data_IF_071192598682
#
_entry.id   IF_071192598682
#
_cell.length_a   1.000
_cell.length_b   1.000
_cell.length_c   1.000
_cell.angle_alpha   90.00
_cell.angle_beta   90.00
_cell.angle_gamma   90.00
#
_symmetry.space_group_name_H-M   'P 1'
#
loop_
_entity.id
_entity.type
_entity.pdbx_description
1 polymer ?
#
# COMPACT_ATOMS: atom_id res chain seq x y z
N UNK A 1 -38.62 -8.12 -25.09
CA UNK A 1 -39.44 -7.93 -23.83
C UNK A 1 -38.52 -6.80 -23.70
N UNK A 2 -38.88 -5.44 -23.63
CA UNK A 2 -38.17 -3.91 -23.12
C UNK A 2 -37.84 -4.29 -21.59
N UNK A 3 -36.32 -3.73 -21.70
CA UNK A 3 -35.79 -3.26 -20.15
C UNK A 3 -36.00 -1.85 -20.03
N UNK A 4 -36.69 -2.03 -18.78
CA UNK A 4 -37.18 -0.64 -18.23
C UNK A 4 -35.80 0.12 -17.59
N UNK A 5 -35.35 1.70 -17.68
CA UNK A 5 -34.53 2.52 -17.07
C UNK A 5 -34.44 2.89 -15.65
N UNK A 6 -33.78 3.05 -15.12
CA UNK A 6 -32.99 3.90 -14.01
C UNK A 6 -33.67 4.13 -12.95
N UNK A 7 -32.77 3.30 -12.13
CA UNK A 7 -33.30 3.88 -10.14
C UNK A 7 -32.61 5.22 -10.08
N UNK A 8 -32.84 6.17 -9.84
CA UNK A 8 -32.00 7.59 -9.46
C UNK A 8 -32.66 7.84 -8.02
N UNK A 9 -31.21 7.54 -7.12
CA UNK A 9 -30.88 7.28 -5.77
C UNK A 9 -30.98 9.11 -5.95
N UNK A 10 -32.10 9.65 -4.64
CA UNK A 10 -31.82 10.87 -4.30
C UNK A 10 -30.99 11.30 -3.13
N UNK A 11 -29.82 12.02 -3.22
CA UNK A 11 -28.93 13.17 -2.92
C UNK A 11 -29.46 14.21 -2.22
N UNK A 12 -30.15 13.94 -1.06
CA UNK A 12 -30.70 14.81 -0.19
C UNK A 12 -29.67 14.90 1.19
N UNK A 13 -28.55 15.71 1.46
CA UNK A 13 -28.06 15.69 2.56
C UNK A 13 -28.81 16.88 3.58
N UNK A 14 -29.07 16.62 4.54
CA UNK A 14 -29.82 17.50 5.74
C UNK A 14 -28.41 18.22 6.10
N UNK A 15 -28.24 19.23 6.03
CA UNK A 15 -27.36 20.70 6.37
C UNK A 15 -27.05 20.58 8.44
N UNK A 16 -25.97 20.37 8.67
CA UNK A 16 -25.80 20.47 10.25
C UNK A 16 -26.30 22.12 10.31
N UNK A 17 -26.84 23.06 10.84
CA UNK A 17 -26.48 24.45 11.20
C UNK A 17 -25.69 25.17 11.93
N UNK A 18 -24.77 25.96 11.38
CA UNK A 18 -24.24 26.69 11.95
C UNK A 18 -22.44 27.42 11.61
N UNK A 19 -22.82 28.45 11.10
CA UNK A 19 -21.28 28.90 10.34
C UNK A 19 -21.15 29.99 11.48
N UNK A 20 -19.69 29.58 11.45
CA UNK A 20 -19.31 30.50 12.71
C UNK A 20 -18.32 31.78 11.18
N UNK A 21 -18.81 33.39 11.74
CA UNK A 21 -18.18 34.49 10.84
C UNK A 21 -17.16 34.18 10.41
N UNK A 22 -16.81 34.19 9.25
CA UNK A 22 -15.49 35.01 8.82
C UNK A 22 -14.44 35.54 9.33
N UNK A 23 -13.30 35.55 9.79
CA UNK A 23 -12.37 36.64 8.87
C UNK A 23 -11.90 36.77 7.80
N UNK A 24 -11.90 38.17 7.15
CA UNK A 24 -11.25 38.29 5.56
C UNK A 24 -10.32 38.39 5.58
N UNK A 25 -9.24 37.59 4.82
CA UNK A 25 -7.68 37.89 4.29
C UNK A 25 -8.02 38.10 3.12
N UNK A 26 -6.66 39.19 2.53
CA UNK A 26 -6.77 39.79 1.47
C UNK A 26 -6.67 38.90 0.32
N UNK A 27 -6.92 38.86 -0.68
CA UNK A 27 -6.54 37.96 -2.17
C UNK A 27 -4.86 37.83 -2.55
N UNK A 28 -4.66 36.58 -2.29
CA UNK A 28 -3.25 36.50 -3.07
C UNK A 28 -2.91 36.76 -4.56
N UNK A 29 -1.73 37.44 -4.86
CA UNK A 29 -1.41 37.70 -5.88
C UNK A 29 -1.28 36.40 -6.96
N UNK A 30 -1.44 37.34 -7.82
CA UNK A 30 -1.62 35.94 -9.18
C UNK A 30 -0.44 35.24 -9.67
N UNK A 31 -0.11 34.11 -8.88
CA UNK A 31 1.28 33.39 -9.52
C UNK A 31 0.97 32.96 -10.44
N UNK A 32 2.29 33.41 -11.48
CA UNK A 32 2.25 32.62 -12.79
C UNK A 32 2.77 31.03 -12.84
N UNK A 33 1.99 30.52 -13.27
CA UNK A 33 2.25 28.35 -13.63
C UNK A 33 2.95 28.58 -14.89
N UNK A 34 4.16 27.52 -14.79
CA UNK A 34 4.70 27.05 -16.07
C UNK A 34 3.92 26.36 -16.78
N UNK A 35 3.53 26.60 -17.99
CA UNK A 35 3.27 25.58 -19.35
C UNK A 35 3.52 24.40 -18.93
N UNK A 36 2.93 23.50 -19.27
CA UNK A 36 2.94 21.90 -19.84
C UNK A 36 2.99 21.62 -21.28
N UNK A 37 4.04 21.23 -21.06
CA UNK A 37 4.42 20.98 -22.63
C UNK A 37 3.82 20.10 -23.04
N UNK A 38 2.96 20.11 -24.15
CA UNK A 38 2.15 18.92 -25.03
C UNK A 38 2.97 18.60 -25.46
N UNK A 39 3.56 17.60 -26.01
CA UNK A 39 3.75 17.63 -27.41
C UNK A 39 2.90 16.91 -28.37
N UNK A 40 2.23 17.80 -29.43
CA UNK A 40 1.44 17.63 -30.42
C UNK A 40 1.96 16.70 -31.76
N UNK A 41 1.68 16.12 -31.72
CA UNK A 41 1.93 15.38 -33.45
C UNK A 41 1.27 15.73 -34.63
N UNK A 42 1.95 16.33 -35.58
CA UNK A 42 1.26 17.07 -36.75
C UNK A 42 0.04 16.26 -37.65
N UNK A 43 -0.96 16.75 -37.45
CA UNK A 43 -1.88 16.37 -38.34
C UNK A 43 -2.36 17.62 -39.17
N UNK A 44 -2.62 17.48 -40.03
CA UNK A 44 -2.71 18.97 -41.07
C UNK A 44 -4.31 18.69 -41.33
N UNK A 45 -5.03 19.64 -40.79
CA UNK A 45 -6.37 20.35 -41.57
C UNK A 45 -7.09 21.47 -40.25
N UNK A 46 -7.03 22.51 -41.57
CA UNK A 46 -7.42 23.81 -40.69
C UNK A 46 -9.14 23.53 -40.59
N UNK A 47 -9.38 23.02 -39.28
CA UNK A 47 -10.82 23.54 -38.76
C UNK A 47 -10.75 24.70 -37.75
N UNK A 48 -11.14 26.06 -37.76
CA UNK A 48 -11.26 27.03 -37.28
C UNK A 48 -12.00 26.42 -36.10
N UNK A 49 -12.21 26.07 -34.59
CA UNK A 49 -12.29 25.93 -33.50
C UNK A 49 -12.44 27.00 -32.33
N UNK A 50 -13.24 27.64 -32.55
CA UNK A 50 -13.79 28.57 -30.85
C UNK A 50 -13.00 28.05 -29.72
N UNK A 51 -11.96 28.32 -29.51
CA UNK A 51 -11.40 27.87 -28.02
C UNK A 51 -12.21 28.93 -26.99
N UNK A 52 -13.04 27.85 -26.73
CA UNK A 52 -13.78 27.85 -25.08
C UNK A 52 -12.32 27.39 -24.65
N UNK A 53 -12.18 28.47 -24.25
CA UNK A 53 -11.04 28.78 -22.82
C UNK A 53 -12.33 28.12 -21.43
N UNK A 54 -12.00 26.58 -21.41
CA UNK A 54 -12.81 26.34 -20.03
C UNK A 54 -11.39 27.02 -19.01
N UNK A 55 -11.88 27.62 -18.31
CA UNK A 55 -11.19 28.40 -16.94
C UNK A 55 -11.33 27.64 -15.84
N UNK A 56 -10.79 26.55 -15.88
CA UNK A 56 -10.33 25.46 -15.31
C UNK A 56 -10.37 26.04 -13.90
N UNK A 57 -11.23 26.47 -13.08
CA UNK A 57 -11.11 27.46 -11.33
C UNK A 57 -10.86 25.79 -11.17
N UNK A 58 -9.37 26.31 -10.88
CA UNK A 58 -8.84 25.00 -9.71
C UNK A 58 -9.19 25.66 -8.00
N UNK A 59 -10.48 24.77 -8.34
CA UNK A 59 -11.39 25.10 -6.75
C UNK A 59 -10.44 24.22 -5.66
N UNK A 60 -9.63 25.26 -4.55
CA UNK A 60 -9.01 24.30 -3.64
C UNK A 60 -9.94 23.29 -2.37
N UNK A 61 -10.88 23.34 -2.89
CA UNK A 61 -11.65 23.16 -2.46
C UNK A 61 -12.42 21.41 -2.74
N UNK A 62 -12.46 21.41 -4.14
CA UNK A 62 -12.89 19.78 -5.12
C UNK A 62 -11.20 19.24 -5.07
N UNK A 63 -9.74 20.45 -5.25
CA UNK A 63 -8.94 19.85 -5.05
C UNK A 63 -8.32 18.93 -3.70
N UNK A 64 -8.65 19.69 -2.77
CA UNK A 64 -9.11 18.82 -1.14
C UNK A 64 -9.53 17.97 -1.79
N UNK A 65 -10.88 18.11 -1.71
CA UNK A 65 -11.45 16.31 -1.66
C UNK A 65 -11.04 14.98 -2.49
N UNK A 66 -10.47 15.50 -3.76
CA UNK A 66 -10.22 14.41 -4.86
C UNK A 66 -9.06 14.02 -3.72
N UNK A 67 -8.06 14.65 -3.52
CA UNK A 67 -7.08 14.33 -2.42
C UNK A 67 -6.70 13.32 -1.40
N UNK A 68 -8.41 13.75 -0.64
CA UNK A 68 -8.89 12.87 0.50
C UNK A 68 -9.76 11.95 0.24
N UNK A 69 -10.34 11.55 -1.04
CA UNK A 69 -10.83 10.15 -2.18
C UNK A 69 -10.04 9.40 -2.23
N UNK A 70 -8.63 9.98 -2.50
CA UNK A 70 -7.23 8.87 -2.76
C UNK A 70 -7.15 8.08 -1.69
N UNK A 71 -7.70 8.46 -0.37
CA UNK A 71 -7.42 7.75 0.55
C UNK A 71 -8.54 6.74 1.82
N UNK A 72 -9.19 6.70 0.73
CA UNK A 72 -10.69 5.76 0.93
C UNK A 72 -10.52 4.81 1.60
N UNK A 73 -11.08 4.02 2.25
CA UNK A 73 -10.86 2.28 2.52
C UNK A 73 -11.49 1.90 1.12
N UNK A 74 -10.69 0.87 0.55
CA UNK A 74 -11.44 -0.63 0.11
C UNK A 74 -11.74 -1.23 0.68
N UNK A 75 -13.00 -1.77 1.08
CA UNK A 75 -13.53 -2.44 2.17
C UNK A 75 -14.15 -4.09 1.00
N UNK A 76 -14.27 -3.91 -0.04
CA UNK A 76 -14.77 -5.08 -0.98
C UNK A 76 -13.53 -6.16 -1.65
N UNK A 77 -13.47 -7.10 -1.40
CA UNK A 77 -12.87 -8.08 -2.31
C UNK A 77 -13.37 -8.59 -4.13
N UNK A 78 -12.40 -8.86 -4.60
CA UNK A 78 -13.13 -9.17 -5.70
C UNK A 78 -12.31 -10.68 -5.97
N UNK A 79 -12.67 -11.80 -5.30
CA UNK A 79 -12.23 -12.70 -4.99
C UNK A 79 -12.21 -13.55 -6.37
N UNK A 80 -13.37 -13.33 -7.26
CA UNK A 80 -13.68 -14.05 -8.49
C UNK A 80 -13.11 -13.39 -9.46
N UNK A 81 -12.85 -13.85 -10.54
CA UNK A 81 -12.06 -13.16 -11.77
C UNK A 81 -12.83 -12.31 -12.53
N UNK A 82 -13.35 -11.37 -12.51
CA UNK A 82 -14.12 -10.29 -13.64
C UNK A 82 -13.88 -9.90 -14.68
N UNK A 83 -14.24 -10.16 -16.00
CA UNK A 83 -13.34 -9.83 -16.86
C UNK A 83 -13.88 -8.00 -17.14
N UNK A 84 -12.77 -7.23 -17.44
CA UNK A 84 -13.08 -5.80 -17.53
C UNK A 84 -13.24 -5.17 -18.57
N UNK A 85 -14.40 -3.90 -18.78
CA UNK A 85 -14.63 -3.79 -20.13
C UNK A 85 -14.01 -2.69 -20.44
N UNK A 86 -13.35 -2.63 -21.57
CA UNK A 86 -12.54 -1.34 -22.21
C UNK A 86 -13.31 -0.17 -22.53
N UNK A 87 -13.06 1.08 -21.50
CA UNK A 87 -14.19 1.98 -21.75
C UNK A 87 -13.21 3.06 -22.72
N UNK A 88 -12.44 3.01 -22.72
CA UNK A 88 -11.44 3.84 -24.02
C UNK A 88 -10.22 3.18 -24.58
N UNK A 89 -9.65 3.54 -25.76
CA UNK A 89 -8.58 2.87 -26.62
C UNK A 89 -8.82 1.28 -26.68
N UNK A 90 -8.06 0.36 -26.83
CA UNK A 90 -8.20 -1.33 -27.03
C UNK A 90 -6.32 -1.83 -26.22
N UNK A 91 -6.38 -3.18 -25.81
CA UNK A 91 -5.17 -3.74 -25.46
C UNK A 91 -4.35 -3.78 -27.22
N UNK A 92 -3.21 -3.38 -26.74
CA UNK A 92 -2.22 -3.74 -28.03
C UNK A 92 -2.10 -5.08 -28.89
N UNK A 93 -2.16 -5.24 -30.09
CA UNK A 93 -2.50 -6.50 -30.75
C UNK A 93 -0.74 -7.65 -30.28
N UNK A 94 0.41 -6.93 -29.99
CA UNK A 94 1.16 -7.76 -29.36
C UNK A 94 1.75 -7.35 -27.44
N UNK A 95 0.96 -6.56 -27.61
CA UNK A 95 0.70 -6.71 -25.96
C UNK A 95 0.91 -8.44 -25.16
N UNK A 96 2.02 -8.90 -24.25
CA UNK A 96 1.97 -9.69 -23.85
C UNK A 96 0.91 -10.81 -22.58
N UNK A 97 1.08 -11.97 -22.98
CA UNK A 97 -0.33 -12.06 -22.06
C UNK A 97 0.56 -12.71 -20.36
N UNK A 98 -0.01 -11.89 -19.27
CA UNK A 98 0.50 -11.77 -17.93
C UNK A 98 0.02 -11.50 -17.21
N UNK A 99 0.56 -11.29 -16.26
CA UNK A 99 -0.32 -10.67 -14.54
C UNK A 99 0.43 -9.29 -14.05
N UNK A 100 -0.13 -8.67 -13.95
CA UNK A 100 0.44 -7.59 -13.35
C UNK A 100 -0.11 -7.42 -12.13
N UNK A 101 0.48 -7.57 -10.87
CA UNK A 101 0.51 -7.33 -9.98
C UNK A 101 0.66 -5.83 -9.07
N UNK A 102 -0.25 -5.56 -8.34
CA UNK A 102 -0.21 -4.91 -7.02
C UNK A 102 -0.72 -4.85 -5.63
N UNK A 103 0.45 -4.33 -4.73
CA UNK A 103 0.00 -4.46 -3.16
C UNK A 103 0.30 -3.05 -2.78
N UNK A 104 -0.82 -2.70 -2.03
CA UNK A 104 -0.52 -1.23 -1.32
C UNK A 104 -1.81 -1.15 -0.12
N UNK A 105 -1.80 -0.57 0.81
CA UNK A 105 -3.06 -0.05 1.74
C UNK A 105 -4.07 0.21 1.26
N UNK A 106 -5.07 -1.09 1.26
CA UNK A 106 -6.49 -1.32 1.25
C UNK A 106 -7.54 -0.49 2.67
N UNK A 107 -7.23 -0.05 3.35
CA UNK A 107 -7.87 0.02 4.52
C UNK A 107 -7.51 1.13 5.39
N UNK A 108 -7.93 2.48 5.88
CA UNK A 108 -7.54 3.52 6.80
C UNK A 108 -8.27 3.85 7.78
N UNK A 109 -9.91 3.68 7.75
CA UNK A 109 -10.51 3.67 8.84
C UNK A 109 -11.08 2.13 9.02
N UNK A 110 -11.33 2.20 10.18
CA UNK A 110 -12.25 0.90 10.90
C UNK A 110 -13.73 1.43 11.14
N UNK A 111 -14.36 0.48 11.64
CA UNK A 111 -15.97 0.14 11.64
C UNK A 111 -16.07 1.26 13.43
N UNK A 112 -15.35 1.39 14.00
CA UNK A 112 -15.41 2.14 15.78
C UNK A 112 -14.49 3.68 15.65
N UNK A 113 -14.48 4.33 14.31
CA UNK A 113 -13.99 5.37 13.89
C UNK A 113 -12.26 5.33 14.29
N UNK A 114 -11.44 4.69 14.15
CA UNK A 114 -10.05 4.73 14.35
C UNK A 114 -10.02 4.61 13.03
N UNK A 115 -8.62 5.89 12.83
CA UNK A 115 -7.90 5.72 11.29
C UNK A 115 -6.32 5.78 11.79
N UNK A 116 -5.88 5.39 10.55
CA UNK A 116 -4.49 4.97 10.61
C UNK A 116 -3.56 5.24 9.27
N UNK A 117 -2.35 5.74 9.62
CA UNK A 117 -1.57 6.09 8.71
C UNK A 117 -1.42 5.19 7.65
N UNK A 118 -1.40 5.43 5.77
CA UNK A 118 -1.69 5.09 4.99
C UNK A 118 -0.47 4.06 5.07
N UNK A 119 0.71 3.73 6.05
CA UNK A 119 2.17 2.81 5.79
C UNK A 119 1.23 1.77 6.62
N UNK A 120 0.48 1.85 7.45
CA UNK A 120 0.03 0.92 8.68
C UNK A 120 -1.27 0.66 8.07
N UNK A 121 -1.95 0.27 6.89
CA UNK A 121 -2.76 0.09 6.54
C UNK A 121 -2.60 -1.53 5.73
N UNK A 122 -3.83 -2.22 5.86
CA UNK A 122 -3.91 -3.74 5.20
C UNK A 122 -3.56 -3.75 3.95
N UNK A 123 -2.71 -4.62 3.59
CA UNK A 123 -2.33 -4.90 2.34
C UNK A 123 -3.21 -5.24 1.20
N UNK A 124 -3.53 -4.77 0.44
CA UNK A 124 -4.63 -4.82 -0.52
C UNK A 124 -4.17 -5.49 -1.69
N UNK A 125 -3.96 -6.72 -1.88
CA UNK A 125 -3.81 -7.18 -3.18
C UNK A 125 -4.64 -7.44 -4.66
N UNK A 126 -3.89 -6.60 -5.55
CA UNK A 126 -4.77 -6.80 -6.99
C UNK A 126 -3.97 -6.68 -8.15
N UNK A 127 -4.84 -8.03 -8.84
CA UNK A 127 -3.91 -8.62 -10.05
C UNK A 127 -5.08 -8.45 -11.02
N UNK A 128 -4.35 -7.84 -12.06
CA UNK A 128 -4.95 -7.62 -13.79
C UNK A 128 -4.16 -8.93 -14.71
N UNK A 129 -5.07 -9.73 -15.07
CA UNK A 129 -4.22 -10.85 -16.01
C UNK A 129 -4.61 -10.37 -17.43
N UNK A 130 -4.14 -10.35 -18.00
CA UNK A 130 -4.06 -9.63 -19.27
C UNK A 130 -3.63 -11.28 -20.61
N UNK A 131 -4.80 -11.18 -21.70
CA UNK A 131 -4.63 -12.22 -22.47
C UNK A 131 -3.98 -11.75 -23.29
N UNK A 132 -3.23 -11.56 -23.71
CA UNK A 132 -2.87 -11.21 -25.49
C UNK A 132 -3.31 -11.40 -26.67
N UNK A 133 -4.08 -12.80 -26.56
CA UNK A 133 -4.42 -13.45 -27.48
C UNK A 133 -6.41 -13.28 -27.77
N UNK A 134 -6.68 -12.65 -26.62
CA UNK A 134 -8.46 -12.81 -26.59
C UNK A 134 -8.36 -11.37 -26.16
N UNK A 135 -7.04 -10.54 -25.65
CA UNK A 135 -7.04 -9.39 -25.65
C UNK A 135 -8.37 -9.28 -24.26
N UNK A 136 -8.24 -9.72 -23.32
CA UNK A 136 -9.02 -9.53 -22.58
C UNK A 136 -8.14 -9.63 -21.09
N UNK A 137 -8.60 -8.13 -20.09
CA UNK A 137 -8.23 -8.26 -18.75
C UNK A 137 -9.03 -8.87 -18.01
N UNK A 138 -8.70 -9.47 -16.88
CA UNK A 138 -9.80 -10.19 -15.55
C UNK A 138 -9.00 -9.46 -14.50
N UNK A 139 -9.55 -8.65 -13.70
CA UNK A 139 -9.65 -7.92 -12.06
C UNK A 139 -9.68 -9.32 -11.16
N UNK A 140 -8.90 -9.35 -10.30
CA UNK A 140 -9.19 -9.74 -8.84
C UNK A 140 -8.36 -8.86 -7.76
N UNK A 141 -8.60 -8.98 -6.67
CA UNK A 141 -8.33 -8.36 -5.27
C UNK A 141 -8.59 -8.85 -3.96
N UNK A 142 -7.44 -9.28 -3.41
CA UNK A 142 -7.78 -9.55 -2.08
C UNK A 142 -6.88 -8.95 -1.19
N UNK A 143 -7.40 -9.02 0.13
CA UNK A 143 -6.22 -8.62 1.70
C UNK A 143 -5.59 -9.59 1.09
N UNK A 144 -3.89 -9.46 1.87
CA UNK A 144 -3.04 -10.20 2.35
C UNK A 144 -3.41 -10.45 3.79
N UNK A 145 -3.66 -12.39 3.96
CA UNK A 145 -4.09 -12.61 5.26
C UNK A 145 -2.82 -12.92 6.08
N UNK A 146 -2.31 -11.53 6.68
CA UNK A 146 -1.43 -11.65 7.88
C UNK A 146 -1.95 -11.90 8.98
N UNK A 147 -1.07 -11.96 9.82
CA UNK A 147 -1.99 -12.25 11.37
C UNK A 147 -2.01 -10.98 11.88
N UNK A 148 -2.33 -9.87 11.72
CA UNK A 148 -2.77 -8.64 11.91
C UNK A 148 -4.06 -8.36 11.30
N UNK A 149 -3.91 -8.74 10.41
CA UNK A 149 -5.66 -8.63 9.20
C UNK A 149 -6.24 -9.99 9.52
N UNK A 150 -6.04 -10.97 10.12
CA UNK A 150 -6.96 -12.03 10.58
C UNK A 150 -7.37 -11.34 12.15
N UNK A 151 -6.41 -10.93 12.58
CA UNK A 151 -6.40 -10.43 14.19
C UNK A 151 -8.09 -8.87 14.02
N UNK A 152 -7.91 -8.28 12.67
CA UNK A 152 -8.60 -6.69 13.25
C UNK A 152 -9.74 -7.23 12.12
N UNK A 153 -9.61 -8.39 11.20
CA UNK A 153 -11.49 -8.28 10.24
C UNK A 153 -11.65 -9.52 11.05
N UNK A 154 -12.83 -8.96 11.37
CA UNK A 154 -14.12 -10.42 11.54
C UNK A 154 -14.83 -10.96 10.21
N UNK A 155 -14.74 -12.52 9.38
CA UNK A 155 -15.38 -12.61 8.53
C UNK A 155 -16.90 -12.57 8.78
N UNK A 156 -17.38 -13.24 9.64
CA UNK A 156 -18.78 -13.34 10.32
C UNK A 156 -19.63 -12.01 9.82
N UNK A 157 -19.26 -10.84 10.52
CA UNK A 157 -19.83 -9.60 9.89
C UNK A 157 -19.12 -8.48 9.35
N UNK A 158 -18.05 -8.64 8.49
CA UNK A 158 -17.36 -8.40 7.63
C UNK A 158 -16.95 -6.75 8.40
N UNK A 159 -16.83 -6.70 9.90
CA UNK A 159 -16.30 -5.72 10.20
C UNK A 159 -14.61 -5.71 10.30
N UNK A 160 -14.39 -4.42 10.70
CA UNK A 160 -12.78 -4.25 10.89
C UNK A 160 -12.84 -3.30 12.54
N UNK A 161 -11.67 -3.96 13.12
CA UNK A 161 -11.65 -3.16 13.98
C UNK A 161 -9.88 -3.32 14.62
N UNK A 162 -9.16 -2.02 14.89
CA UNK A 162 -8.11 -1.94 14.62
C UNK A 162 -7.48 -2.02 16.33
N UNK A 163 -6.51 -3.21 16.03
CA UNK A 163 -5.93 -3.50 17.49
C UNK A 163 -4.47 -3.01 17.47
N UNK A 164 -4.09 -2.67 16.67
CA UNK A 164 -2.40 -2.19 16.71
C UNK A 164 -2.23 -1.13 16.08
N UNK A 165 -1.60 0.00 17.06
CA UNK A 165 -1.24 1.10 16.71
C UNK A 165 0.76 0.99 15.96
N UNK A 166 0.42 1.53 14.73
CA UNK A 166 1.40 1.55 14.14
C UNK A 166 2.11 3.06 14.79
N UNK A 167 3.43 3.43 14.39
CA UNK A 167 4.10 4.46 14.54
C UNK A 167 3.73 5.73 14.51
N UNK A 168 2.71 5.89 13.41
CA UNK A 168 1.70 6.99 13.15
C UNK A 168 0.14 7.06 13.49
N UNK A 169 -0.08 6.20 13.81
CA UNK A 169 -1.99 5.50 13.87
C UNK A 169 -2.25 6.13 15.37
N UNK A 170 -3.90 6.44 15.30
CA UNK A 170 -3.95 6.91 16.30
C UNK A 170 -5.76 6.00 16.64
N UNK A 171 -5.23 5.50 17.57
CA UNK A 171 -7.02 4.19 17.74
C UNK A 171 -7.97 5.05 18.98
N UNK A 172 -9.19 4.62 18.34
CA UNK A 172 -10.25 5.50 19.34
C UNK A 172 -10.73 3.74 19.83
N UNK A 173 -11.22 4.32 21.07
CA UNK A 173 -12.20 3.41 21.83
C UNK A 173 -11.00 2.10 22.49
N UNK A 174 -9.48 2.27 22.00
CA UNK A 174 -8.79 0.76 22.69
C UNK A 174 -8.43 1.16 24.22
N UNK A 175 -7.92 -0.06 24.56
CA UNK A 175 -7.10 -0.09 26.04
C UNK A 175 -5.70 0.30 26.25
N UNK A 176 -5.92 1.37 26.03
CA UNK A 176 -4.15 2.01 26.36
C UNK A 176 -3.00 1.02 27.23
N UNK A 177 -3.77 0.69 27.76
CA UNK A 177 -2.94 0.05 29.16
C UNK A 177 -2.66 -1.57 28.73
N UNK A 178 -1.62 -1.97 27.97
CA UNK A 178 -0.79 -3.18 27.65
C UNK A 178 -0.53 -3.55 26.06
N UNK A 179 -1.11 -2.45 25.41
CA UNK A 179 -0.65 -2.73 23.98
C UNK A 179 0.61 -2.35 23.50
N UNK A 180 1.60 -3.69 23.61
CA UNK A 180 2.99 -3.47 23.77
C UNK A 180 3.17 -3.92 21.81
N UNK A 181 2.10 -3.89 21.04
CA UNK A 181 2.31 -4.52 19.75
C UNK A 181 2.62 -3.10 18.61
N UNK A 182 3.80 -2.79 18.65
CA UNK A 182 3.80 -1.45 18.09
C UNK A 182 4.08 -1.66 16.35
N UNK A 183 4.51 -3.02 16.38
CA UNK A 183 4.79 -3.35 14.96
C UNK A 183 3.65 -4.49 14.54
N UNK A 184 2.67 -4.43 13.43
CA UNK A 184 2.14 -5.32 12.53
C UNK A 184 2.44 -4.93 11.54
N UNK A 185 3.16 -6.81 10.54
CA UNK A 185 3.17 -6.47 9.30
C UNK A 185 2.22 -6.20 8.66
N UNK A 186 1.62 -5.65 7.67
CA UNK A 186 0.41 -5.70 6.80
C UNK A 186 0.87 -5.90 5.47
N UNK A 187 1.97 -6.19 4.89
CA UNK A 187 2.20 -6.91 3.96
C UNK A 187 1.86 -5.62 2.31
N UNK A 188 2.19 -4.37 2.97
CA UNK A 188 1.40 -3.59 1.93
C UNK A 188 2.15 -2.94 0.83
N UNK A 189 4.02 -3.16 0.62
CA UNK A 189 4.75 -2.14 0.37
C UNK A 189 5.17 -2.36 -0.92
N UNK A 190 5.17 -3.83 -1.58
CA UNK A 190 5.55 -4.47 -2.51
C UNK A 190 5.17 -5.61 -2.64
N UNK A 191 5.01 -6.02 -3.98
CA UNK A 191 4.68 -7.66 -4.63
C UNK A 191 5.55 -7.99 -5.68
N UNK A 192 6.70 -9.57 -5.51
CA UNK A 192 7.89 -9.85 -6.49
C UNK A 192 6.91 -11.31 -6.88
N UNK A 193 7.56 -11.48 -7.84
CA UNK A 193 7.59 -12.68 -8.49
C UNK A 193 8.54 -13.47 -8.34
N UNK A 194 9.16 -14.63 -7.65
CA UNK A 194 10.57 -14.75 -7.60
C UNK A 194 10.32 -16.40 -7.57
N UNK A 195 11.16 -17.57 -7.80
CA UNK A 195 11.24 -18.92 -7.48
C UNK A 195 9.77 -19.57 -7.59
N UNK A 196 9.13 -19.40 -8.87
CA UNK A 196 8.16 -19.78 -8.64
C UNK A 196 6.33 -19.72 -8.00
N UNK A 197 7.07 -18.34 -6.86
CA UNK A 197 6.59 -17.82 -6.10
C UNK A 197 6.22 -16.48 -5.87
N UNK A 198 4.64 -15.84 -5.74
CA UNK A 198 4.22 -14.36 -5.17
C UNK A 198 4.03 -14.11 -4.20
N UNK A 199 5.20 -12.86 -3.77
CA UNK A 199 5.28 -12.78 -2.10
C UNK A 199 4.69 -11.51 -2.33
N UNK A 200 3.78 -11.00 -0.98
CA UNK A 200 4.34 -9.71 -0.64
C UNK A 200 4.57 -8.92 0.66
N UNK A 201 5.21 -7.69 0.56
CA UNK A 201 6.34 -7.32 1.29
C UNK A 201 5.97 -6.62 2.10
N UNK A 202 6.49 -6.04 3.02
CA UNK A 202 6.56 -4.90 4.23
C UNK A 202 7.83 -4.48 4.73
N UNK A 203 8.01 -3.45 5.01
CA UNK A 203 9.35 -3.10 5.63
C UNK A 203 9.50 -3.81 7.12
N UNK A 204 10.56 -4.49 7.00
CA UNK A 204 11.04 -4.99 8.31
C UNK A 204 9.90 -6.33 9.07
N UNK A 205 9.49 -7.19 8.56
CA UNK A 205 9.07 -8.37 8.50
C UNK A 205 9.14 -9.08 7.26
N UNK A 206 8.77 -10.38 7.89
CA UNK A 206 8.47 -11.38 6.38
C UNK A 206 7.49 -11.33 5.58
N UNK A 207 8.39 -11.52 4.48
CA UNK A 207 7.05 -11.67 2.99
C UNK A 207 5.88 -12.90 3.11
N UNK A 208 4.81 -12.55 2.67
CA UNK A 208 3.73 -13.31 3.10
C UNK A 208 3.57 -14.11 1.47
N UNK A 209 3.35 -15.38 1.40
CA UNK A 209 3.33 -16.07 -0.04
C UNK A 209 2.16 -16.07 -0.36
N UNK A 210 1.34 -15.77 -1.75
CA UNK A 210 0.44 -16.08 -2.59
C UNK A 210 0.33 -17.03 -3.07
N UNK A 211 -0.61 -17.10 -3.17
CA UNK A 211 -1.26 -18.82 -4.36
C UNK A 211 -1.68 -17.95 -5.38
N UNK A 212 -0.87 -18.21 -6.89
CA UNK A 212 -1.12 -17.55 -7.85
C UNK A 212 -2.93 -18.46 -8.38
N UNK A 213 -3.00 -17.08 -9.09
CA UNK A 213 -4.86 -17.22 -9.58
C UNK A 213 -5.82 -17.06 -8.71
N UNK A 214 -5.77 -17.75 -7.66
CA UNK A 214 -6.79 -17.12 -6.76
C UNK A 214 -6.19 -16.06 -5.63
N UNK A 215 -5.12 -15.94 -5.34
CA UNK A 215 -4.88 -14.32 -4.78
C UNK A 215 -4.92 -14.96 -2.71
N UNK A 216 -5.20 -16.07 -2.62
CA UNK A 216 -5.12 -16.62 -1.18
C UNK A 216 -3.36 -16.69 -0.79
N UNK A 217 -3.66 -16.04 0.72
CA UNK A 217 -2.35 -16.36 1.43
C UNK A 217 -2.05 -17.53 1.89
N UNK A 218 -1.01 -18.27 1.28
CA UNK A 218 -0.54 -19.37 1.59
C UNK A 218 0.30 -19.01 3.13
N UNK A 219 0.75 -18.49 3.54
CA UNK A 219 1.39 -17.78 4.97
C UNK A 219 2.94 -17.33 4.93
N UNK A 220 3.31 -16.72 6.05
CA UNK A 220 4.28 -16.30 5.99
C UNK A 220 5.82 -17.06 5.26
N UNK A 221 6.30 -16.27 4.35
CA UNK A 221 7.71 -17.26 3.88
C UNK A 221 8.98 -16.56 4.25
N UNK A 222 9.47 -17.60 4.74
CA UNK A 222 11.14 -17.35 5.21
C UNK A 222 12.39 -17.08 4.11
N UNK A 223 12.16 -15.60 4.10
CA UNK A 223 13.21 -15.20 3.04
C UNK A 223 14.69 -15.39 4.34
N UNK A 224 15.16 -15.43 5.24
CA UNK A 224 16.56 -15.63 5.80
C UNK A 224 16.98 -16.99 5.93
N UNK A 225 15.87 -17.87 6.78
CA UNK A 225 17.30 -18.72 7.74
C UNK A 225 17.21 -19.77 6.37
N UNK A 226 17.93 -19.32 5.31
CA UNK A 226 18.64 -20.88 4.62
C UNK A 226 19.92 -20.51 4.87
N UNK A 227 20.52 -19.48 6.28
CA UNK A 227 22.44 -19.42 5.82
C UNK A 227 22.46 -18.97 7.29
N UNK A 228 22.46 -19.63 8.00
CA UNK A 228 23.20 -19.62 9.74
C UNK A 228 23.21 -18.68 10.72
N UNK A 229 22.38 -19.02 11.35
CA UNK A 229 22.68 -18.79 13.23
C UNK A 229 24.04 -18.97 13.01
N UNK A 230 24.92 -18.20 12.66
CA UNK A 230 25.77 -17.94 12.79
C UNK A 230 26.29 -16.70 13.74
N UNK A 231 26.43 -16.72 14.79
CA UNK A 231 26.50 -15.78 15.67
C UNK A 231 27.76 -14.85 15.27
N UNK A 232 27.80 -14.11 14.53
CA UNK A 232 28.80 -13.47 14.36
C UNK A 232 29.88 -12.44 15.66
N UNK A 233 30.48 -13.71 16.04
CA UNK A 233 31.76 -13.60 17.35
C UNK A 233 32.99 -12.42 16.33
N UNK A 234 32.56 -10.73 16.38
CA UNK A 234 33.80 -10.34 16.28
C UNK A 234 33.60 -9.25 17.00
N UNK A 235 34.95 -8.93 17.71
CA UNK A 235 36.00 -7.89 18.17
C UNK A 235 35.08 -6.76 19.20
N UNK A 236 36.13 -6.81 20.28
CA UNK A 236 36.02 -6.12 21.32
C UNK A 236 36.37 -4.89 20.75
N UNK A 237 35.52 -3.95 20.27
CA UNK A 237 35.70 -2.42 20.21
C UNK A 237 34.36 -2.00 20.96
N UNK A 238 34.38 -1.33 22.41
CA UNK A 238 33.30 -1.05 23.28
C UNK A 238 33.05 0.53 22.76
N UNK A 239 32.46 0.77 21.36
CA UNK A 239 32.12 1.85 21.01
C UNK A 239 30.49 1.69 22.05
N UNK A 240 30.24 2.87 22.58
CA UNK A 240 29.40 3.98 22.89
C UNK A 240 28.14 3.12 22.82
N UNK A 241 28.05 2.99 21.21
CA UNK A 241 26.99 2.50 20.58
C UNK A 241 26.52 1.27 20.60
N UNK A 242 27.19 0.44 21.34
CA UNK A 242 27.19 -1.12 21.60
C UNK A 242 26.34 -1.25 22.83
N UNK A 243 26.48 -0.47 23.30
CA UNK A 243 25.92 0.27 25.11
C UNK A 243 24.80 0.71 25.33
N UNK A 244 24.44 1.29 23.80
CA UNK A 244 23.26 1.80 23.68
C UNK A 244 22.17 0.66 23.25
N UNK A 245 22.61 -0.08 21.95
CA UNK A 245 22.05 -1.44 21.55
C UNK A 245 21.83 -2.13 22.54
N UNK A 246 22.87 -2.35 23.58
CA UNK A 246 22.58 -3.40 24.31
C UNK A 246 21.47 -2.91 25.15
N UNK A 247 21.35 -1.68 25.65
CA UNK A 247 19.96 -0.71 26.46
C UNK A 247 18.40 -0.94 25.63
N UNK A 248 18.50 -1.02 24.54
CA UNK A 248 17.09 -1.15 23.64
C UNK A 248 16.61 -3.01 23.73
N UNK A 249 17.85 -3.65 23.33
CA UNK A 249 17.19 -5.10 23.29
C UNK A 249 16.04 -5.28 24.42
N UNK A 250 16.36 -5.28 25.43
CA UNK A 250 15.45 -6.00 26.75
C UNK A 250 13.79 -4.94 26.05
N UNK A 251 14.00 -4.00 25.49
CA UNK A 251 12.64 -2.94 25.20
C UNK A 251 12.19 -3.69 23.92
N UNK A 252 13.16 -3.41 22.61
CA UNK A 252 12.57 -4.16 21.45
C UNK A 252 12.51 -5.28 21.29
N UNK A 253 13.06 -6.34 21.88
CA UNK A 253 12.37 -7.98 21.98
C UNK A 253 11.65 -8.07 22.99
N UNK A 254 11.62 -8.04 24.23
CA UNK A 254 10.98 -7.88 25.15
C UNK A 254 9.60 -7.23 25.25
N UNK A 255 9.43 -6.04 25.55
CA UNK A 255 8.05 -5.05 25.28
C UNK A 255 7.28 -5.25 24.22
N UNK A 256 8.05 -4.79 23.08
CA UNK A 256 7.67 -4.87 21.20
C UNK A 256 7.73 -6.31 21.09
N UNK A 257 8.55 -7.38 21.09
CA UNK A 257 8.48 -8.50 20.61
C UNK A 257 9.40 -8.36 19.47
N UNK A 258 10.07 -7.75 18.79
CA UNK A 258 10.45 -7.40 17.64
C UNK A 258 11.58 -8.42 17.06
N UNK A 259 11.42 -8.71 15.88
CA UNK A 259 12.21 -9.76 15.51
C UNK A 259 13.76 -9.03 15.14
N UNK A 260 14.98 -10.26 15.65
CA UNK A 260 15.95 -9.55 15.91
C UNK A 260 16.63 -9.14 14.44
N UNK A 261 16.46 -9.69 13.20
CA UNK A 261 16.52 -9.07 11.67
C UNK A 261 15.24 -8.83 11.49
N UNK A 262 15.38 -7.83 10.56
CA UNK A 262 13.88 -7.00 9.91
C UNK A 262 14.43 -7.09 8.63
N UNK A 263 13.58 -7.98 7.70
CA UNK A 263 13.63 -8.07 5.91
C UNK A 263 13.10 -6.45 5.43
N UNK A 264 13.83 -5.75 4.72
CA UNK A 264 13.54 -4.53 3.80
C UNK A 264 12.99 -5.34 2.63
N UNK A 265 12.01 -4.15 2.42
CA UNK A 265 10.86 -4.21 1.07
C UNK A 265 11.38 -4.36 0.29
N UNK A 266 12.48 -4.17 0.03
CA UNK A 266 13.50 -3.22 -1.40
C UNK A 266 13.95 -4.77 -1.50
N UNK A 267 14.22 -5.22 -2.90
CA UNK A 267 14.88 -5.97 -3.65
C UNK A 267 15.60 -5.64 -4.86
N UNK A 268 16.38 -6.87 -5.30
CA UNK A 268 16.65 -6.70 -6.69
C UNK A 268 16.82 -7.82 -7.51
N UNK A 269 16.81 -8.17 -8.66
CA UNK A 269 16.65 -9.31 -9.10
C UNK A 269 17.67 -9.12 -10.40
N UNK A 270 18.65 -10.25 -10.64
CA UNK A 270 19.74 -9.99 -11.41
C UNK A 270 19.13 -11.76 -12.09
N UNK A 271 18.50 -10.96 -13.31
CA UNK A 271 18.01 -12.37 -14.12
C UNK A 271 18.96 -13.43 -14.86
N UNK A 272 20.16 -12.48 -15.01
CA UNK A 272 21.29 -12.81 -15.97
C UNK A 272 21.80 -14.45 -15.08
N UNK A 273 21.91 -13.99 -13.44
CA UNK A 273 21.93 -15.29 -12.37
C UNK A 273 21.07 -15.89 -12.03
N UNK A 274 19.61 -15.70 -12.41
CA UNK A 274 18.35 -15.91 -11.62
C UNK A 274 18.74 -15.58 -10.52
N UNK A 275 19.07 -14.67 -9.88
CA UNK A 275 19.37 -14.33 -8.31
C UNK A 275 18.44 -12.95 -7.75
N UNK A 276 17.80 -13.54 -6.31
CA UNK A 276 16.99 -12.60 -5.89
C UNK A 276 17.88 -12.19 -4.66
N UNK A 277 17.97 -10.54 -4.80
CA UNK A 277 19.03 -9.99 -3.52
C UNK A 277 17.95 -9.45 -2.80
N UNK A 278 17.83 -9.41 -1.62
CA UNK A 278 17.20 -8.79 -0.15
C UNK A 278 18.23 -8.59 0.60
N UNK A 279 17.75 -7.50 1.30
CA UNK A 279 18.18 -7.17 2.33
C UNK A 279 18.03 -6.92 3.93
N UNK A 280 18.30 -7.09 4.52
CA UNK A 280 17.54 -6.81 6.49
C UNK A 280 18.55 -6.16 6.69
N UNK A 281 18.20 -5.60 8.14
CA UNK A 281 18.96 -4.97 9.64
C UNK A 281 18.33 -5.20 10.58
N UNK A 282 19.57 -5.21 11.67
CA UNK A 282 19.10 -5.51 12.69
C UNK A 282 18.01 -4.19 13.43
N UNK A 283 16.85 -4.68 14.60
CA UNK A 283 15.77 -3.96 15.09
C UNK A 283 16.44 -2.60 15.74
N UNK A 284 17.43 -3.11 16.52
CA UNK A 284 18.29 -1.77 16.80
C UNK A 284 18.94 -0.55 15.85
N UNK A 285 19.07 -0.93 15.04
CA UNK A 285 19.40 0.12 14.19
C UNK A 285 18.10 0.98 13.61
N UNK A 286 17.44 1.06 13.78
CA UNK A 286 15.91 1.61 13.64
C UNK A 286 15.81 2.99 14.51
N UNK A 287 16.77 3.29 15.72
CA UNK A 287 16.50 4.13 16.73
C UNK A 287 18.46 4.69 16.92
N UNK A 288 19.08 3.81 16.40
CA UNK A 288 20.52 3.91 15.91
C UNK A 288 20.91 4.56 15.02
N UNK A 289 21.77 5.65 14.81
CA UNK A 289 22.76 5.58 13.57
C UNK A 289 23.64 4.69 13.18
N UNK A 290 23.03 3.84 13.00
CA UNK A 290 24.08 2.43 12.31
C UNK A 290 22.80 2.02 11.49
N UNK A 291 23.55 1.53 10.51
CA UNK A 291 22.91 0.96 9.16
C UNK A 291 23.89 -0.55 9.17
N UNK A 292 23.92 -1.53 9.46
CA UNK A 292 24.22 -2.78 9.23
C UNK A 292 22.91 -3.52 8.16
N UNK A 293 23.80 -3.30 7.06
CA UNK A 293 22.66 -4.43 6.26
C UNK A 293 23.53 -5.32 5.97
N UNK A 294 22.22 -6.69 6.14
CA UNK A 294 22.57 -8.07 5.67
C UNK A 294 22.17 -8.53 4.31
N UNK A 295 23.25 -8.39 2.76
CA UNK A 295 22.26 -9.00 1.86
C UNK A 295 22.57 -10.79 1.84
N UNK A 296 21.40 -10.76 1.57
CA UNK A 296 21.22 -12.18 0.91
C UNK A 296 20.90 -12.65 -0.66
N UNK A 297 21.78 -13.54 -1.59
CA UNK A 297 21.13 -13.99 -2.71
C UNK A 297 20.83 -15.52 -2.64
N UNK A 298 19.49 -15.73 -3.16
CA UNK A 298 19.26 -17.01 -3.30
C UNK A 298 19.44 -16.90 -4.97
#
# INVERSE_FOLDING_TARGET
MQARPYHIVSTSFSSPSKFLRFHRTPSPARIKIPRVISISIPDTTDHASSSVSLDIIDDPVAAFWDYQFLFMSQRSETTEAVTLRVVDGAVPSDFPSGTYYLTGPGLFTDDHGSTVHPLDGHGYLRAFSIDGVDKEVKFMARYVRTEAQVEEHDPETNTWRFTHRGPFSVLKGGKRLGNTKVMKNVANTSVLRWGGKLLCLWEGGDPYEIELGTLDTTGRFDMINGRDSSMDNRSNDRDTRDIAAGLLKPILHGVFKMPPKRLLSHYKLDAKRNRLITASCNAEDMLLPRSNFTFYGK
#
